data_IF_630742843241
#
_entry.id   IF_630742843241
#
_cell.length_a   1.000
_cell.length_b   1.000
_cell.length_c   1.000
_cell.angle_alpha   90.00
_cell.angle_beta   90.00
_cell.angle_gamma   90.00
#
_symmetry.space_group_name_H-M   'P 1'
#
loop_
_entity.id
_entity.type
_entity.pdbx_description
1 polymer ?
#
# COMPACT_ATOMS: atom_id res chain seq x y z
N UNK A 1 -3.05 -62.49 16.67
CA UNK A 1 -3.02 -62.39 15.44
C UNK A 1 -4.48 -61.76 15.32
N UNK A 2 -5.34 -60.64 15.45
CA UNK A 2 -6.26 -60.05 14.86
C UNK A 2 -5.54 -58.17 14.91
N UNK A 3 -6.31 -57.77 13.47
CA UNK A 3 -5.19 -56.88 13.20
C UNK A 3 -5.55 -55.53 14.13
N UNK A 4 -4.78 -54.12 13.77
CA UNK A 4 -5.03 -53.14 13.96
C UNK A 4 -6.58 -52.61 13.12
N UNK A 5 -7.63 -51.94 14.09
CA UNK A 5 -8.51 -50.75 14.01
C UNK A 5 -8.01 -49.51 13.80
N UNK A 6 -7.47 -48.77 12.70
CA UNK A 6 -6.34 -47.43 12.20
C UNK A 6 -8.33 -46.69 12.48
N UNK A 7 -8.17 -45.89 13.35
CA UNK A 7 -9.22 -45.12 13.72
C UNK A 7 -9.12 -43.58 12.49
N UNK A 8 -9.92 -43.55 11.16
CA UNK A 8 -9.93 -42.90 10.14
C UNK A 8 -11.08 -41.81 11.04
N UNK A 9 -9.76 -40.31 11.50
CA UNK A 9 -10.19 -39.31 11.78
C UNK A 9 -11.13 -38.77 10.61
N UNK A 10 -12.16 -38.43 10.08
CA UNK A 10 -13.20 -38.00 9.48
C UNK A 10 -13.58 -36.53 9.55
N UNK A 11 -12.34 -35.39 9.61
CA UNK A 11 -12.24 -34.03 9.31
C UNK A 11 -13.16 -33.74 8.07
N UNK A 12 -14.04 -33.92 8.27
CA UNK A 12 -15.19 -32.99 7.43
C UNK A 12 -15.45 -31.58 7.47
N UNK A 13 -15.07 -30.96 7.30
CA UNK A 13 -15.65 -29.70 7.47
C UNK A 13 -16.99 -29.11 7.68
N UNK A 14 -17.12 -28.47 8.69
CA UNK A 14 -18.63 -28.37 8.94
C UNK A 14 -18.99 -27.01 7.71
N UNK A 15 -20.62 -27.19 7.48
CA UNK A 15 -20.77 -25.80 6.34
C UNK A 15 -21.46 -24.88 7.05
N UNK A 16 -20.44 -24.17 7.32
CA UNK A 16 -20.91 -22.44 8.41
C UNK A 16 -21.58 -21.79 7.17
N UNK A 17 -23.21 -21.90 7.53
CA UNK A 17 -23.63 -21.13 6.74
C UNK A 17 -23.88 -19.59 7.13
N UNK A 18 -22.48 -18.71 7.10
CA UNK A 18 -22.39 -17.35 7.34
C UNK A 18 -22.73 -16.46 6.47
N UNK A 19 -23.78 -15.75 6.80
CA UNK A 19 -25.02 -14.85 5.62
C UNK A 19 -24.02 -13.53 5.35
N UNK A 20 -22.57 -14.08 6.13
CA UNK A 20 -21.41 -12.97 5.22
C UNK A 20 -21.09 -13.07 3.86
N UNK A 21 -20.73 -12.30 2.86
CA UNK A 21 -20.28 -12.78 1.50
C UNK A 21 -19.00 -12.71 1.83
N UNK A 22 -18.18 -14.08 1.06
CA UNK A 22 -16.78 -14.30 0.76
C UNK A 22 -16.06 -13.13 0.35
N UNK A 23 -14.97 -12.81 0.35
CA UNK A 23 -14.01 -12.16 -0.41
C UNK A 23 -14.04 -12.17 -1.70
N UNK A 24 -14.24 -13.14 -2.49
CA UNK A 24 -14.17 -14.14 -3.66
C UNK A 24 -15.68 -13.55 -4.04
N UNK A 25 -16.62 -14.11 -3.85
CA UNK A 25 -17.99 -13.34 -3.66
C UNK A 25 -18.27 -12.20 -3.87
N UNK A 26 -17.81 -10.96 -3.20
CA UNK A 26 -18.19 -9.63 -2.80
C UNK A 26 -17.38 -9.48 -4.42
N UNK A 27 -16.12 -9.72 -5.19
CA UNK A 27 -15.80 -9.36 -6.02
C UNK A 27 -16.32 -9.90 -7.59
N UNK A 28 -17.22 -10.63 -7.61
CA UNK A 28 -17.58 -11.66 -8.34
C UNK A 28 -19.00 -10.44 -9.02
N UNK A 29 -19.87 -10.53 -7.19
CA UNK A 29 -21.08 -9.96 -7.60
C UNK A 29 -20.90 -9.02 -8.45
N UNK A 30 -20.02 -8.10 -7.77
CA UNK A 30 -19.70 -6.77 -8.08
C UNK A 30 -19.28 -7.00 -9.89
N UNK A 31 -18.37 -7.46 -10.20
CA UNK A 31 -18.27 -7.70 -11.77
C UNK A 31 -19.24 -7.73 -12.48
N UNK A 32 -20.16 -8.85 -12.18
CA UNK A 32 -21.68 -9.18 -12.80
C UNK A 32 -22.58 -8.41 -12.83
N UNK A 33 -22.47 -7.25 -11.79
CA UNK A 33 -23.22 -6.06 -11.98
C UNK A 33 -23.02 -4.95 -12.55
N UNK A 34 -21.36 -4.68 -13.04
CA UNK A 34 -20.15 -3.96 -14.19
C UNK A 34 -20.85 -4.97 -15.63
N UNK A 35 -21.88 -5.88 -15.75
CA UNK A 35 -21.49 -6.50 -16.64
C UNK A 35 -20.32 -7.02 -17.54
N UNK A 36 -18.94 -7.39 -16.60
CA UNK A 36 -17.69 -7.41 -17.14
C UNK A 36 -17.46 -8.74 -17.00
N UNK A 37 -16.85 -9.41 -18.00
CA UNK A 37 -16.14 -11.05 -18.08
C UNK A 37 -15.14 -10.93 -17.02
N UNK A 38 -14.47 -11.85 -16.71
CA UNK A 38 -12.93 -12.03 -16.09
C UNK A 38 -12.29 -12.01 -16.99
N UNK A 39 -12.15 -11.88 -17.90
CA UNK A 39 -11.28 -11.69 -19.03
C UNK A 39 -11.00 -10.42 -18.82
N UNK A 40 -11.76 -9.44 -19.19
CA UNK A 40 -11.79 -7.96 -19.62
C UNK A 40 -10.87 -7.20 -17.95
N UNK A 41 -11.29 -7.96 -16.86
CA UNK A 41 -10.73 -7.47 -15.28
C UNK A 41 -9.47 -8.02 -15.29
N UNK A 42 -8.95 -9.64 -15.53
CA UNK A 42 -7.40 -9.69 -15.74
C UNK A 42 -7.02 -9.31 -16.71
N UNK A 43 -7.33 -8.41 -18.34
CA UNK A 43 -6.08 -7.74 -18.88
C UNK A 43 -6.12 -6.00 -18.21
N UNK A 44 -7.10 -5.79 -17.36
CA UNK A 44 -6.67 -4.40 -16.64
C UNK A 44 -5.82 -5.03 -15.49
N UNK A 45 -6.17 -5.92 -15.06
CA UNK A 45 -5.18 -6.04 -13.79
C UNK A 45 -4.04 -6.44 -14.31
N UNK A 46 -3.46 -6.56 -15.52
CA UNK A 46 -2.34 -7.90 -15.92
C UNK A 46 -2.33 -9.10 -15.35
N UNK A 47 -3.63 -9.53 -15.09
CA UNK A 47 -3.48 -11.24 -14.56
C UNK A 47 -3.76 -12.37 -15.24
N UNK A 48 -3.41 -13.16 -15.19
CA UNK A 48 -4.19 -14.33 -16.34
C UNK A 48 -5.52 -14.52 -15.59
N UNK A 49 -6.79 -14.97 -16.65
CA UNK A 49 -8.03 -15.24 -16.28
C UNK A 49 -8.33 -16.61 -15.02
N UNK A 50 -7.32 -17.27 -15.54
CA UNK A 50 -7.49 -17.82 -13.66
C UNK A 50 -7.33 -17.79 -12.81
N UNK A 51 -6.07 -16.42 -12.52
CA UNK A 51 -5.81 -16.21 -11.20
C UNK A 51 -6.98 -15.24 -10.94
N UNK A 52 -7.90 -14.56 -11.46
CA UNK A 52 -8.92 -13.63 -11.68
C UNK A 52 -10.33 -15.12 -10.89
N UNK A 53 -9.98 -16.27 -11.75
CA UNK A 53 -11.37 -17.52 -11.18
C UNK A 53 -10.96 -17.77 -9.32
N UNK A 54 -9.22 -18.03 -9.21
CA UNK A 54 -8.69 -18.67 -7.89
C UNK A 54 -9.45 -16.98 -7.35
N UNK A 55 -9.48 -15.89 -7.26
CA UNK A 55 -9.56 -14.75 -6.66
C UNK A 55 -11.18 -15.09 -6.40
N UNK A 56 -12.00 -14.97 -7.22
CA UNK A 56 -13.48 -15.26 -7.23
C UNK A 56 -13.62 -16.82 -6.20
N UNK A 57 -13.12 -17.35 -6.53
CA UNK A 57 -13.87 -19.23 -5.63
C UNK A 57 -12.98 -18.90 -4.41
N UNK A 58 -12.14 -17.82 -3.75
CA UNK A 58 -11.12 -17.54 -2.92
C UNK A 58 -10.20 -19.08 -2.64
N UNK A 59 -9.75 -19.28 -3.92
CA UNK A 59 -8.72 -20.32 -4.13
C UNK A 59 -7.10 -19.40 -3.53
N UNK A 60 -6.33 -19.88 -3.03
CA UNK A 60 -4.82 -19.62 -3.02
C UNK A 60 -4.12 -20.61 -3.72
N UNK A 61 -3.35 -20.41 -4.60
CA UNK A 61 -2.52 -21.07 -5.64
C UNK A 61 -1.05 -20.89 -4.10
N UNK A 62 -1.02 -22.65 -3.95
CA UNK A 62 0.39 -22.98 -3.36
C UNK A 62 1.82 -22.01 -3.60
N UNK A 63 2.05 -21.66 -4.91
CA UNK A 63 3.04 -21.48 -5.06
C UNK A 63 3.21 -19.59 -5.11
N UNK A 64 2.08 -19.10 -4.78
CA UNK A 64 1.80 -17.86 -4.48
C UNK A 64 1.60 -17.21 -3.23
N UNK A 65 2.43 -15.91 -2.91
CA UNK A 65 2.21 -15.72 -1.29
C UNK A 65 1.08 -15.13 -1.35
N UNK A 66 0.40 -15.32 0.15
CA UNK A 66 -0.79 -14.22 0.73
C UNK A 66 -0.24 -12.96 0.67
N UNK A 67 0.61 -12.49 0.83
CA UNK A 67 0.95 -11.39 0.34
C UNK A 67 0.47 -10.82 -0.63
N UNK A 68 0.81 -11.34 -1.59
CA UNK A 68 0.92 -11.08 -2.98
C UNK A 68 -0.58 -11.25 -3.77
N UNK A 69 -1.36 -12.53 -3.20
CA UNK A 69 -2.94 -12.43 -3.45
C UNK A 69 -3.60 -11.42 -2.45
N UNK A 70 -2.96 -10.67 -1.16
CA UNK A 70 -3.70 -9.86 -0.88
C UNK A 70 -3.99 -8.12 -1.94
N UNK A 71 -2.72 -8.14 -2.56
CA UNK A 71 -2.31 -7.20 -3.53
C UNK A 71 -3.37 -7.03 -4.51
N UNK A 72 -3.32 -8.08 -4.97
CA UNK A 72 -4.26 -8.23 -6.05
C UNK A 72 -6.08 -8.15 -5.60
N UNK A 73 -6.37 -8.98 -4.46
CA UNK A 73 -7.56 -8.48 -3.65
C UNK A 73 -7.60 -6.55 -4.02
N UNK A 74 -6.76 -6.49 -3.35
CA UNK A 74 -6.99 -5.09 -3.21
C UNK A 74 -7.13 -4.00 -4.75
N UNK A 75 -6.47 -4.92 -5.44
CA UNK A 75 -6.55 -3.67 -6.56
C UNK A 75 -7.58 -3.98 -7.74
N UNK A 76 -7.89 -5.58 -7.60
CA UNK A 76 -9.51 -5.92 -7.95
C UNK A 76 -9.99 -5.02 -7.20
N UNK A 77 -10.95 -5.00 -5.88
CA UNK A 77 -11.99 -4.06 -5.49
C UNK A 77 -11.83 -2.64 -5.46
N UNK A 78 -10.18 -2.46 -6.23
CA UNK A 78 -10.78 -0.76 -6.76
C UNK A 78 -11.48 -0.74 -8.25
N UNK A 79 -10.59 -1.71 -8.91
CA UNK A 79 -11.14 -1.51 -10.41
C UNK A 79 -12.70 -1.34 -10.35
N UNK A 80 -13.71 -2.28 -9.73
CA UNK A 80 -14.72 -2.78 -9.46
C UNK A 80 -15.14 -1.37 -9.03
N UNK A 81 -14.33 -0.42 -8.53
CA UNK A 81 -15.27 0.36 -7.45
C UNK A 81 -15.89 -0.14 -6.02
N UNK A 82 -15.05 -1.22 -5.52
CA UNK A 82 -15.48 -1.51 -4.38
C UNK A 82 -14.80 -0.70 -2.73
N UNK A 83 -15.41 -0.88 -1.61
CA UNK A 83 -14.69 -0.67 -0.72
C UNK A 83 -13.04 -1.56 -0.60
N UNK A 84 -12.08 -1.38 -0.78
CA UNK A 84 -11.05 -2.04 -0.75
C UNK A 84 -10.93 -2.31 0.74
N UNK A 85 -10.97 -1.78 1.82
CA UNK A 85 -11.02 -2.03 3.27
C UNK A 85 -12.15 -2.94 4.00
N UNK A 86 -13.05 -2.90 3.11
CA UNK A 86 -13.99 -3.80 3.77
C UNK A 86 -13.59 -5.39 3.14
N UNK A 87 -12.66 -5.66 1.47
CA UNK A 87 -13.16 -6.67 0.66
C UNK A 87 -11.82 -7.04 1.36
N UNK A 88 -10.48 -6.51 1.77
CA UNK A 88 -9.18 -6.75 2.37
C UNK A 88 -9.56 -7.39 3.90
N UNK A 89 -10.43 -6.66 4.69
CA UNK A 89 -10.78 -6.92 5.91
C UNK A 89 -11.40 -8.43 6.24
N UNK A 90 -12.25 -9.17 5.10
CA UNK A 90 -13.06 -10.53 4.66
C UNK A 90 -11.72 -11.06 4.28
N UNK A 91 -11.14 -11.09 3.22
CA UNK A 91 -9.74 -11.81 2.85
C UNK A 91 -9.01 -11.84 4.41
N UNK A 92 -8.57 -10.95 5.03
CA UNK A 92 -7.72 -10.85 6.46
C UNK A 92 -8.00 -12.23 7.24
N UNK A 93 -9.26 -11.94 8.07
CA UNK A 93 -10.25 -13.02 8.45
C UNK A 93 -10.43 -14.22 7.83
N UNK A 94 -10.49 -14.35 6.82
CA UNK A 94 -10.49 -15.99 5.90
C UNK A 94 -8.97 -16.90 5.88
N UNK A 95 -8.50 -15.80 5.65
CA UNK A 95 -7.36 -16.57 5.26
C UNK A 95 -5.68 -16.24 5.87
N UNK A 96 -6.09 -15.20 6.57
CA UNK A 96 -5.02 -14.44 7.80
C UNK A 96 -5.24 -15.06 9.31
N UNK A 97 -5.39 -16.19 9.48
CA UNK A 97 -5.56 -16.44 10.69
C UNK A 97 -3.68 -16.78 11.77
N UNK A 98 -3.87 -16.05 12.63
CA UNK A 98 -2.42 -15.90 13.30
C UNK A 98 -1.30 -15.89 13.39
N UNK A 99 -0.38 -15.19 12.43
CA UNK A 99 0.90 -15.03 12.83
C UNK A 99 0.87 -13.11 13.42
N UNK A 100 1.13 -12.50 14.48
CA UNK A 100 1.50 -11.16 14.76
C UNK A 100 2.74 -11.03 13.96
N UNK A 101 2.42 -10.06 12.99
CA UNK A 101 3.32 -9.61 11.40
C UNK A 101 5.18 -9.28 12.78
N UNK A 102 5.78 -10.53 12.32
CA UNK A 102 7.21 -10.48 13.11
C UNK A 102 7.55 -8.68 12.65
N UNK A 103 8.18 -8.00 13.90
CA UNK A 103 8.47 -7.06 13.67
C UNK A 103 9.23 -6.43 13.16
N UNK A 104 8.52 -5.86 10.96
CA UNK A 104 9.30 -5.35 10.69
C UNK A 104 10.01 -3.98 11.09
N UNK A 105 11.15 -4.67 11.03
CA UNK A 105 12.43 -3.26 11.48
C UNK A 105 12.02 -2.22 10.16
N UNK A 106 11.50 -1.54 10.41
CA UNK A 106 10.84 -0.19 9.72
C UNK A 106 11.92 0.09 8.70
N UNK A 107 11.50 -0.16 7.39
CA UNK A 107 12.13 -0.08 6.05
C UNK A 107 11.55 1.80 5.76
N UNK A 108 10.85 2.35 6.57
CA UNK A 108 10.55 3.93 6.58
C UNK A 108 11.49 4.81 6.55
N UNK A 109 12.28 4.73 7.28
CA UNK A 109 13.23 5.52 6.85
C UNK A 109 14.20 5.88 5.70
N UNK A 110 13.88 4.90 4.88
CA UNK A 110 14.96 5.25 3.76
C UNK A 110 13.79 5.87 2.61
N UNK A 111 12.43 6.31 2.80
CA UNK A 111 11.32 7.51 2.12
C UNK A 111 11.40 8.79 2.43
N UNK A 112 11.48 9.11 4.23
CA UNK A 112 11.75 9.53 4.87
C UNK A 112 12.87 10.69 4.80
N UNK A 113 14.21 10.13 4.06
CA UNK A 113 15.52 10.44 4.22
C UNK A 113 15.75 10.94 3.16
N UNK A 114 14.70 12.18 1.85
CA UNK A 114 15.35 12.30 0.76
C UNK A 114 14.61 13.82 -0.11
N UNK A 115 14.65 14.54 1.27
CA UNK A 115 14.84 16.01 0.84
C UNK A 115 15.47 17.10 1.92
N UNK A 116 16.20 16.93 1.42
CA UNK A 116 17.37 18.32 1.36
C UNK A 116 18.86 17.95 1.13
N UNK A 117 19.21 18.49 0.96
CA UNK A 117 21.17 18.65 0.73
C UNK A 117 21.56 19.52 1.95
N UNK A 118 21.67 19.44 3.17
CA UNK A 118 21.88 20.70 4.28
C UNK A 118 22.95 21.76 3.18
N UNK A 119 23.83 21.00 2.81
CA UNK A 119 25.22 21.70 2.18
C UNK A 119 24.48 23.47 1.53
N UNK A 120 23.32 23.08 0.29
CA UNK A 120 22.82 24.15 -0.45
C UNK A 120 22.32 25.03 0.65
N UNK A 121 21.57 24.38 1.75
CA UNK A 121 21.10 25.63 2.54
C UNK A 121 22.23 26.34 3.00
N UNK A 122 23.33 26.01 3.60
CA UNK A 122 24.41 26.59 4.47
C UNK A 122 25.20 27.29 3.17
N UNK A 123 24.87 27.45 1.86
CA UNK A 123 25.70 28.17 1.02
C UNK A 123 24.58 29.44 0.58
N UNK A 124 23.22 28.90 0.36
CA UNK A 124 22.30 30.39 0.58
C UNK A 124 22.29 31.24 1.95
N UNK A 125 22.66 30.60 3.30
CA UNK A 125 22.64 31.52 4.34
C UNK A 125 24.40 32.53 4.32
N UNK A 126 25.40 31.82 3.87
CA UNK A 126 26.40 32.37 3.48
C UNK A 126 26.16 33.47 2.79
N UNK A 127 25.78 33.35 1.15
CA UNK A 127 25.36 34.52 0.30
C UNK A 127 25.04 35.43 0.66
N UNK A 128 23.60 35.05 1.56
CA UNK A 128 22.78 36.05 2.53
C UNK A 128 23.28 37.03 3.50
N UNK A 129 24.23 36.47 3.71
CA UNK A 129 25.35 37.01 5.34
C UNK A 129 26.07 38.11 4.50
N UNK A 130 27.07 37.70 3.52
CA UNK A 130 27.61 38.57 2.75
C UNK A 130 26.82 39.62 2.15
N UNK A 131 25.75 39.17 1.61
CA UNK A 131 24.97 40.38 0.94
C UNK A 131 24.61 41.65 2.25
N UNK A 132 24.50 41.18 3.50
CA UNK A 132 23.79 42.04 4.67
C UNK A 132 25.40 42.62 5.08
N UNK A 133 25.72 42.23 4.89
CA UNK A 133 27.74 42.37 5.21
C UNK A 133 27.93 43.43 4.55
N UNK A 134 27.74 43.49 3.40
CA UNK A 134 27.95 44.24 2.35
C UNK A 134 27.19 45.74 2.27
N UNK A 135 25.73 45.14 2.56
CA UNK A 135 25.09 46.73 2.82
C UNK A 135 25.15 47.36 3.76
N UNK A 136 25.17 46.91 5.25
CA UNK A 136 25.69 47.32 6.24
C UNK A 136 26.78 48.35 5.97
N UNK A 137 28.31 47.84 5.95
CA UNK A 137 29.29 48.49 5.20
C UNK A 137 29.42 49.62 4.28
N UNK A 138 28.61 49.42 3.29
CA UNK A 138 28.02 50.37 2.64
C UNK A 138 27.49 51.65 3.12
N UNK A 139 26.48 51.39 4.47
CA UNK A 139 25.65 52.41 5.04
C UNK A 139 26.80 53.22 5.81
N UNK A 140 28.08 52.61 6.57
CA UNK A 140 29.17 53.30 7.38
C UNK A 140 29.64 53.89 6.55
N UNK A 141 30.09 53.73 4.91
CA UNK A 141 30.39 54.31 3.86
C UNK A 141 29.27 55.49 3.30
N UNK A 142 28.66 55.68 3.66
CA UNK A 142 28.13 57.18 3.45
C UNK A 142 28.60 57.82 4.66
N UNK A 143 29.09 58.48 4.02
CA UNK A 143 29.50 60.07 4.45
C UNK A 143 28.41 60.58 4.87
N UNK A 144 27.81 61.80 5.11
CA UNK A 144 27.02 62.29 5.64
C UNK A 144 27.02 63.65 4.59
N UNK A 145 26.36 63.41 3.60
CA UNK A 145 26.04 64.46 3.04
C UNK A 145 25.93 65.74 3.36
N UNK A 146 26.75 66.69 4.19
CA UNK A 146 26.50 67.84 4.60
C UNK A 146 26.06 68.85 3.43
N UNK A 147 24.85 69.04 3.52
CA UNK A 147 23.98 69.69 3.14
C UNK A 147 24.29 71.12 3.25
N UNK A 148 25.67 71.97 2.46
CA UNK A 148 25.74 72.94 2.09
C UNK A 148 25.10 73.13 1.07
N UNK A 149 24.16 74.26 0.95
CA UNK A 149 23.78 75.02 -0.08
C UNK A 149 22.99 76.50 0.49
N UNK A 150 23.36 77.99 0.58
CA UNK A 150 22.59 78.86 0.92
C UNK A 150 22.34 79.66 1.73
#
# INVERSE_FOLDING_TARGET
>A
MVSEEKATEENSSQPENNTTPSPGQMLRERREALGLSQQQVADKLFLKAHQINDLEEDRLDDNASITFTKGYVRNYAKQLGLDSAAVINAFEQRHVTAEPPAKLQSFSKRVAKQTHDDRWMMVTYLILLLIIGGVVAWWYQQPSDEGTAG
#
